data_IF_191890065003
#
_entry.id   IF_191890065003
#
_cell.length_a   1.000
_cell.length_b   1.000
_cell.length_c   1.000
_cell.angle_alpha   90.00
_cell.angle_beta   90.00
_cell.angle_gamma   90.00
#
_symmetry.space_group_name_H-M   'P 1'
#
loop_
_entity.id
_entity.type
_entity.pdbx_description
1 polymer ?
#
# COMPACT_ATOMS: atom_id res chain seq x y z
N UNK A 1 12.71 8.69 -20.93
CA UNK A 1 12.84 7.81 -19.72
C UNK A 1 12.19 6.52 -19.48
N UNK A 2 12.89 5.33 -19.75
CA UNK A 2 11.91 3.99 -19.68
C UNK A 2 11.88 3.68 -18.36
N UNK A 3 10.24 3.75 -17.79
CA UNK A 3 10.16 3.38 -16.28
C UNK A 3 10.19 1.89 -16.09
N UNK A 4 10.33 1.32 -15.32
CA UNK A 4 10.02 -0.29 -14.45
C UNK A 4 8.51 -0.57 -14.38
N UNK A 5 8.04 -1.33 -14.79
CA UNK A 5 6.63 -1.96 -13.91
C UNK A 5 6.47 -2.02 -12.31
N UNK A 6 6.32 -1.36 -11.63
CA UNK A 6 6.06 -1.83 -10.52
C UNK A 6 4.51 -2.70 -9.99
N UNK A 7 4.66 -3.44 -9.64
CA UNK A 7 3.07 -4.11 -8.45
C UNK A 7 3.16 -3.77 -7.36
N UNK A 8 2.36 -2.62 -6.80
CA UNK A 8 1.84 -2.14 -5.10
C UNK A 8 0.84 -2.67 -5.05
N UNK A 9 0.69 -3.17 -3.46
CA UNK A 9 -0.54 -3.33 -2.73
C UNK A 9 -0.23 -2.68 -1.51
N UNK A 10 -1.19 -2.06 -1.15
CA UNK A 10 -1.69 -1.61 0.02
C UNK A 10 -2.08 -2.12 0.88
N UNK A 11 -1.31 -2.30 2.21
CA UNK A 11 -2.09 -3.68 3.54
C UNK A 11 -2.41 -2.57 4.56
N UNK A 12 -3.47 -2.37 5.04
CA UNK A 12 -3.62 -1.57 6.56
C UNK A 12 -2.88 -2.71 7.79
N UNK A 13 -2.67 -2.34 9.16
CA UNK A 13 -2.21 -3.58 10.02
C UNK A 13 -3.46 -3.27 11.42
N UNK A 14 -3.19 -4.14 11.83
CA UNK A 14 -4.18 -3.80 12.86
C UNK A 14 -3.71 -2.98 14.22
N UNK A 15 -4.44 -2.74 15.12
CA UNK A 15 -3.88 -2.19 16.33
C UNK A 15 -3.61 -3.62 16.87
N UNK A 16 -2.79 -3.35 18.24
CA UNK A 16 -2.76 -4.47 19.73
C UNK A 16 -4.28 -4.70 19.79
N UNK A 17 -4.97 -3.52 20.12
CA UNK A 17 -5.99 -3.99 20.60
C UNK A 17 -7.27 -4.71 19.50
N UNK A 18 -7.13 -4.58 18.03
CA UNK A 18 -8.02 -5.17 17.54
C UNK A 18 -7.28 -6.96 17.43
N UNK A 19 -6.14 -6.90 17.60
CA UNK A 19 -5.38 -8.93 17.50
C UNK A 19 -5.65 -9.30 18.51
N UNK A 20 -5.66 -8.12 19.79
CA UNK A 20 -5.65 -9.12 21.39
C UNK A 20 -7.22 -8.95 21.34
N UNK A 21 -8.21 -8.62 20.65
CA UNK A 21 -9.65 -8.71 21.54
C UNK A 21 -10.67 -9.51 20.32
N UNK A 22 -10.14 -9.63 18.83
CA UNK A 22 -10.67 -10.00 17.50
C UNK A 22 -9.79 -10.86 16.73
N UNK A 23 -8.85 -11.45 17.18
CA UNK A 23 -7.70 -12.09 16.29
C UNK A 23 -7.24 -11.17 14.82
N UNK A 24 -8.01 -10.01 15.08
CA UNK A 24 -7.80 -9.12 13.49
C UNK A 24 -5.78 -9.45 12.78
N UNK A 25 -6.23 -9.27 11.50
CA UNK A 25 -5.06 -9.40 10.75
C UNK A 25 -5.42 -8.15 9.65
N UNK A 26 -3.91 -8.19 9.07
CA UNK A 26 -3.32 -7.60 8.09
C UNK A 26 -4.48 -7.41 6.96
N UNK A 27 -5.51 -6.47 6.60
CA UNK A 27 -6.38 -6.34 5.80
C UNK A 27 -5.92 -5.83 3.91
N UNK A 28 -5.91 -6.11 3.44
CA UNK A 28 -5.61 -5.52 1.76
C UNK A 28 -6.77 -4.45 1.82
N UNK A 29 -6.40 -3.22 1.67
CA UNK A 29 -7.24 -1.97 1.16
C UNK A 29 -7.11 -1.43 -0.68
N UNK A 30 -5.76 -1.83 -0.68
CA UNK A 30 -5.56 -1.81 -1.76
C UNK A 30 -5.16 -2.56 -3.01
N UNK A 31 -6.16 -3.08 -3.84
CA UNK A 31 -5.31 -4.17 -4.57
C UNK A 31 -4.33 -3.97 -5.41
N UNK A 32 -3.26 -4.90 -5.95
CA UNK A 32 -2.16 -4.76 -6.61
C UNK A 32 -2.52 -4.21 -8.21
N UNK A 33 -1.93 -2.36 -7.61
CA UNK A 33 -1.90 -1.54 -9.19
C UNK A 33 -0.43 -1.67 -9.45
N UNK A 34 -0.64 -1.45 -10.67
CA UNK A 34 0.65 -1.85 -11.65
C UNK A 34 0.80 -0.25 -12.53
N UNK A 35 2.22 0.40 -11.68
CA UNK A 35 2.38 1.64 -11.87
C UNK A 35 3.77 1.54 -12.70
N UNK A 36 4.29 2.56 -13.59
CA UNK A 36 5.56 2.74 -14.17
C UNK A 36 6.17 3.97 -13.71
N UNK A 37 7.40 3.53 -13.30
CA UNK A 37 8.41 4.58 -12.22
C UNK A 37 9.39 4.13 -12.37
N UNK A 38 10.61 4.74 -12.20
CA UNK A 38 12.13 5.21 -12.26
C UNK A 38 12.47 4.52 -11.20
N UNK A 39 11.90 4.10 -9.90
CA UNK A 39 12.18 3.67 -8.62
C UNK A 39 10.74 3.39 -7.67
N UNK A 40 10.90 2.08 -6.97
CA UNK A 40 10.16 1.80 -5.86
C UNK A 40 9.47 2.74 -5.29
N UNK A 41 10.61 3.70 -4.86
CA UNK A 41 10.09 4.68 -4.08
C UNK A 41 8.44 5.76 -4.98
N UNK A 42 9.32 6.22 -6.45
CA UNK A 42 8.80 6.88 -6.80
C UNK A 42 7.30 6.32 -7.36
N UNK A 43 7.21 4.25 -7.22
CA UNK A 43 5.62 3.86 -7.63
C UNK A 43 4.93 3.93 -6.32
N UNK A 44 5.89 3.63 -5.29
CA UNK A 44 4.99 4.36 -4.00
C UNK A 44 4.20 5.18 -3.60
N UNK A 45 5.18 6.70 -4.02
CA UNK A 45 4.24 7.55 -4.06
C UNK A 45 3.29 8.21 -5.09
N UNK A 46 3.65 7.45 -6.28
CA UNK A 46 2.18 7.80 -7.12
C UNK A 46 1.10 7.33 -6.38
N UNK A 47 1.32 5.88 -6.31
CA UNK A 47 0.14 5.06 -5.56
C UNK A 47 -0.45 6.27 -4.33
N UNK A 48 -0.08 6.18 -3.31
CA UNK A 48 -0.01 7.28 -2.05
C UNK A 48 -1.25 8.30 -2.97
N UNK A 49 -0.02 8.95 -3.85
CA UNK A 49 -0.74 10.53 -3.80
C UNK A 49 -2.22 10.50 -5.16
N UNK A 50 -1.83 9.42 -5.89
CA UNK A 50 -2.83 8.97 -6.62
C UNK A 50 -3.91 8.41 -6.25
N UNK A 51 -4.55 7.97 -5.11
CA UNK A 51 -5.63 7.32 -4.58
C UNK A 51 -5.88 7.66 -3.37
N UNK A 52 -7.06 8.26 -3.79
CA UNK A 52 -7.56 9.59 -2.43
C UNK A 52 -7.98 8.74 -1.70
N UNK A 53 -9.03 7.35 -1.86
CA UNK A 53 -9.55 6.44 -0.79
C UNK A 53 -8.42 5.93 0.41
N UNK A 54 -6.96 6.16 -0.27
CA UNK A 54 -6.39 5.74 1.18
C UNK A 54 -6.33 7.08 1.99
N UNK A 55 -6.83 8.13 1.75
CA UNK A 55 -6.83 9.49 2.53
C UNK A 55 -7.93 8.90 3.68
N UNK A 56 -8.67 7.72 3.56
CA UNK A 56 -9.85 7.53 4.36
C UNK A 56 -8.94 6.26 6.18
N UNK A 57 -7.70 5.84 5.33
CA UNK A 57 -6.92 4.86 6.12
C UNK A 57 -6.27 5.81 7.25
N UNK A 58 -6.00 5.07 8.64
CA UNK A 58 -4.79 5.55 9.45
C UNK A 58 -3.53 5.77 8.60
N UNK A 59 -2.18 6.87 8.19
CA UNK A 59 -1.32 6.65 7.22
C UNK A 59 -0.27 5.57 8.34
N UNK A 60 -0.67 5.91 9.85
CA UNK A 60 0.43 5.08 10.82
C UNK A 60 0.43 3.54 10.06
N UNK A 61 -1.09 3.21 10.00
CA UNK A 61 -1.40 1.62 9.92
C UNK A 61 -0.98 1.15 8.75
N UNK A 62 -0.68 2.17 7.82
CA UNK A 62 -0.52 1.78 6.37
C UNK A 62 0.83 0.85 5.94
N UNK A 63 1.07 -0.64 5.15
CA UNK A 63 2.00 -0.73 4.80
C UNK A 63 2.22 -1.36 2.94
N UNK A 64 3.10 -0.50 2.26
CA UNK A 64 3.48 -1.25 0.76
C UNK A 64 3.85 -1.87 0.49
N UNK A 65 3.41 -2.60 -0.29
CA UNK A 65 4.34 -4.41 -1.02
C UNK A 65 4.46 -3.96 -1.83
N UNK A 66 5.53 -3.54 -2.43
CA UNK A 66 5.97 -3.32 -3.56
C UNK A 66 7.05 -4.37 -4.43
N UNK A 67 6.63 -4.80 -5.69
CA UNK A 67 7.40 -5.52 -6.44
C UNK A 67 7.74 -5.05 -7.73
N UNK A 68 8.60 -4.90 -8.36
CA UNK A 68 8.92 -4.89 -9.51
C UNK A 68 8.59 -6.31 -10.32
N UNK A 69 8.09 -5.67 -11.71
CA UNK A 69 7.54 -6.85 -12.76
C UNK A 69 8.27 -7.24 -13.95
#
# INVERSE_FOLDING_TARGET
MEGSVFMVVVVENPTKKDVEENDAMSKVILGPEFVVADTDQAAATQVLLGNEKLREFDQKRIELVIRPF
#
